data_IF_703919178565
#
_entry.id   IF_703919178565
#
_cell.length_a   1.000
_cell.length_b   1.000
_cell.length_c   1.000
_cell.angle_alpha   90.00
_cell.angle_beta   90.00
_cell.angle_gamma   90.00
#
_symmetry.space_group_name_H-M   'P 1'
#
loop_
_entity.id
_entity.type
_entity.pdbx_description
1 polymer ?
#
# COMPACT_ATOMS: atom_id res chain seq x y z
N UNK A 1 -51.77 -15.73 -65.03
CA UNK A 1 -51.79 -15.05 -66.43
C UNK A 1 -50.92 -14.09 -66.63
N UNK A 2 -50.85 -13.05 -67.98
CA UNK A 2 -50.54 -11.89 -67.97
C UNK A 2 -49.36 -11.15 -67.70
N UNK A 3 -48.27 -10.91 -68.85
CA UNK A 3 -47.25 -9.90 -68.67
C UNK A 3 -47.48 -8.74 -68.72
N UNK A 4 -46.78 -7.62 -68.75
CA UNK A 4 -46.19 -6.92 -69.23
C UNK A 4 -45.44 -5.94 -68.41
N UNK A 5 -44.47 -5.67 -68.94
CA UNK A 5 -43.68 -4.22 -68.40
C UNK A 5 -43.51 -2.71 -68.79
N UNK A 6 -43.45 -1.58 -68.92
CA UNK A 6 -42.80 -0.44 -69.20
C UNK A 6 -41.93 -0.02 -68.85
N UNK A 7 -41.02 1.26 -69.20
CA UNK A 7 -40.00 2.01 -68.44
C UNK A 7 -40.63 3.66 -69.07
N UNK A 8 -39.69 4.12 -69.19
CA UNK A 8 -38.33 4.68 -68.87
C UNK A 8 -37.66 6.10 -67.74
N UNK A 9 -36.56 6.84 -68.51
CA UNK A 9 -35.88 8.02 -68.09
C UNK A 9 -35.24 8.50 -67.05
N UNK A 10 -33.79 8.02 -66.70
CA UNK A 10 -32.48 9.04 -67.09
C UNK A 10 -32.30 9.79 -65.99
N UNK A 11 -31.30 10.96 -66.20
CA UNK A 11 -29.68 10.44 -66.87
C UNK A 11 -28.86 10.17 -65.40
N UNK A 12 -27.48 10.25 -65.57
CA UNK A 12 -26.53 11.10 -66.32
C UNK A 12 -25.22 10.63 -65.93
N UNK A 13 -24.39 11.00 -66.67
CA UNK A 13 -22.40 11.37 -66.55
C UNK A 13 -21.93 9.57 -65.70
N UNK A 14 -21.42 9.38 -67.04
CA UNK A 14 -19.06 9.18 -67.24
C UNK A 14 -18.35 9.48 -66.43
N UNK A 15 -17.66 7.91 -67.03
CA UNK A 15 -16.29 7.86 -67.24
C UNK A 15 -15.07 8.38 -66.32
N UNK A 16 -14.40 7.47 -65.30
CA UNK A 16 -13.66 6.27 -65.97
C UNK A 16 -12.19 6.76 -66.45
N UNK A 17 -10.85 6.59 -66.14
CA UNK A 17 -9.82 6.08 -66.95
C UNK A 17 -8.68 5.43 -66.22
N UNK A 18 -8.21 4.99 -67.27
CA UNK A 18 -7.05 3.62 -66.83
C UNK A 18 -5.72 3.68 -67.41
N UNK A 19 -4.53 3.20 -66.91
CA UNK A 19 -3.68 1.80 -67.44
C UNK A 19 -2.18 2.91 -68.48
N UNK A 20 -1.06 3.13 -68.07
CA UNK A 20 -0.34 3.24 -69.22
C UNK A 20 0.78 1.45 -68.26
N UNK A 21 1.83 1.77 -69.52
CA UNK A 21 2.69 0.37 -68.84
C UNK A 21 4.13 0.64 -69.36
N UNK A 22 5.28 -0.07 -69.46
CA UNK A 22 6.17 -0.70 -69.72
C UNK A 22 7.42 0.37 -68.18
N UNK A 23 8.68 -0.06 -68.57
CA UNK A 23 9.02 -1.28 -68.58
C UNK A 23 10.58 -1.18 -68.08
N UNK A 24 11.12 -3.02 -68.04
CA UNK A 24 12.55 -3.20 -68.09
C UNK A 24 13.48 -2.97 -66.68
N UNK A 25 14.50 -3.81 -66.03
CA UNK A 25 15.78 -4.38 -66.52
C UNK A 25 16.32 -5.18 -64.67
N UNK A 26 17.18 -6.05 -65.07
CA UNK A 26 18.73 -5.88 -64.23
C UNK A 26 18.24 -7.13 -63.22
N UNK A 27 18.99 -7.69 -62.55
CA UNK A 27 18.93 -8.76 -62.06
C UNK A 27 19.77 -8.65 -60.46
N UNK A 28 19.24 -8.30 -58.98
CA UNK A 28 19.29 -8.63 -57.79
C UNK A 28 19.24 -9.91 -57.04
N UNK A 29 19.80 -10.35 -57.04
CA UNK A 29 19.91 -11.85 -56.16
C UNK A 29 20.14 -11.83 -54.75
N UNK A 30 18.97 -11.45 -54.14
CA UNK A 30 18.37 -11.75 -52.91
C UNK A 30 18.97 -12.70 -52.14
N UNK A 31 19.97 -12.77 -51.69
CA UNK A 31 20.55 -14.30 -51.14
C UNK A 31 19.21 -15.04 -50.24
N UNK A 32 18.58 -15.95 -50.14
CA UNK A 32 17.78 -16.88 -49.77
C UNK A 32 18.56 -16.74 -47.84
N UNK A 33 18.70 -16.24 -47.42
CA UNK A 33 18.93 -16.04 -45.54
C UNK A 33 18.86 -17.61 -45.29
N UNK A 34 19.56 -18.14 -45.41
CA UNK A 34 19.53 -19.59 -45.08
C UNK A 34 19.44 -19.64 -43.06
N UNK A 35 18.42 -19.46 -43.19
CA UNK A 35 18.17 -19.82 -41.07
C UNK A 35 18.54 -20.91 -40.43
N UNK A 36 20.10 -21.05 -40.35
CA UNK A 36 20.72 -21.98 -39.31
C UNK A 36 20.73 -21.76 -38.33
N UNK A 37 19.79 -23.10 -37.72
CA UNK A 37 19.26 -23.84 -36.31
C UNK A 37 19.91 -23.67 -35.71
N UNK A 38 19.77 -23.00 -34.35
CA UNK A 38 20.02 -23.50 -33.30
C UNK A 38 20.12 -24.71 -32.44
N UNK A 39 21.55 -25.20 -32.34
CA UNK A 39 21.83 -26.35 -31.31
C UNK A 39 21.75 -26.14 -30.03
N UNK A 40 21.14 -26.95 -29.08
CA UNK A 40 20.98 -26.74 -27.72
C UNK A 40 21.61 -27.95 -27.03
N UNK A 41 23.12 -27.97 -25.92
CA UNK A 41 23.50 -29.03 -25.64
C UNK A 41 23.21 -29.05 -24.45
N UNK A 42 22.76 -30.54 -23.54
CA UNK A 42 22.63 -30.46 -21.95
C UNK A 42 23.13 -31.52 -21.70
N UNK A 43 24.33 -31.14 -20.78
CA UNK A 43 25.73 -32.23 -19.94
C UNK A 43 25.59 -32.60 -18.98
N UNK A 44 24.23 -31.51 -18.13
CA UNK A 44 23.41 -32.18 -17.14
C UNK A 44 21.98 -31.73 -17.11
N UNK A 45 20.90 -32.72 -16.97
CA UNK A 45 19.81 -32.80 -16.96
C UNK A 45 18.98 -34.06 -17.20
N UNK A 46 17.45 -34.68 -17.53
CA UNK A 46 16.67 -35.36 -17.57
C UNK A 46 17.37 -36.61 -18.63
N UNK A 47 17.93 -35.77 -19.72
CA UNK A 47 18.16 -36.63 -20.61
C UNK A 47 19.68 -35.99 -21.37
N UNK A 48 20.91 -35.84 -20.93
CA UNK A 48 21.53 -35.54 -21.46
C UNK A 48 21.83 -35.70 -23.15
N UNK A 49 21.71 -34.58 -23.62
CA UNK A 49 22.09 -34.64 -25.32
C UNK A 49 21.59 -33.16 -25.84
N UNK A 50 22.03 -33.62 -27.58
CA UNK A 50 22.29 -32.34 -28.61
C UNK A 50 20.40 -32.32 -28.93
N UNK A 51 19.92 -31.04 -28.32
CA UNK A 51 18.46 -30.94 -29.15
C UNK A 51 18.34 -29.77 -30.19
N UNK A 52 17.20 -29.73 -30.97
CA UNK A 52 17.23 -28.87 -32.51
C UNK A 52 16.27 -27.65 -32.03
N UNK A 53 15.54 -27.82 -30.85
CA UNK A 53 14.82 -26.61 -29.90
C UNK A 53 14.95 -26.20 -28.98
N UNK A 54 14.71 -25.09 -28.75
CA UNK A 54 14.73 -24.40 -27.59
C UNK A 54 13.92 -25.29 -26.72
N UNK A 55 12.87 -25.52 -27.03
CA UNK A 55 11.16 -26.64 -26.32
C UNK A 55 12.24 -27.28 -25.16
N UNK A 56 12.14 -28.13 -26.48
CA UNK A 56 13.26 -29.58 -25.89
C UNK A 56 14.19 -29.66 -25.13
N UNK A 57 14.88 -28.77 -25.20
CA UNK A 57 16.50 -28.33 -24.10
C UNK A 57 15.44 -28.27 -22.95
N UNK A 58 14.64 -27.37 -23.17
CA UNK A 58 14.44 -26.39 -21.82
C UNK A 58 13.61 -27.33 -20.99
N UNK A 59 12.50 -28.18 -21.87
CA UNK A 59 11.91 -29.13 -20.34
C UNK A 59 12.63 -30.49 -19.91
N UNK A 60 14.68 -30.29 -20.59
CA UNK A 60 15.65 -31.55 -19.81
C UNK A 60 16.36 -30.39 -18.67
N UNK A 61 16.29 -29.47 -18.29
CA UNK A 61 16.77 -28.56 -17.27
C UNK A 61 16.04 -28.03 -16.32
N UNK A 62 14.25 -27.69 -16.45
CA UNK A 62 13.28 -27.07 -15.45
C UNK A 62 12.97 -28.12 -14.82
N UNK A 63 13.59 -27.89 -13.44
CA UNK A 63 13.45 -28.66 -12.17
C UNK A 63 14.85 -29.21 -11.72
N UNK A 64 15.31 -29.83 -13.09
CA UNK A 64 16.76 -30.48 -12.79
C UNK A 64 17.65 -29.59 -11.43
N UNK A 65 18.09 -29.95 -10.38
CA UNK A 65 18.84 -29.20 -9.51
C UNK A 65 20.55 -29.34 -9.80
N UNK A 66 21.06 -28.44 -10.59
CA UNK A 66 22.51 -28.17 -11.20
C UNK A 66 22.48 -28.81 -13.00
N UNK A 67 21.42 -28.30 -13.62
CA UNK A 67 21.64 -28.46 -14.96
C UNK A 67 22.14 -27.75 -15.48
N UNK A 68 23.63 -28.34 -16.55
CA UNK A 68 24.51 -27.97 -17.33
C UNK A 68 24.26 -27.56 -18.61
N UNK A 69 23.66 -26.30 -19.58
CA UNK A 69 22.86 -26.39 -21.15
C UNK A 69 23.88 -25.60 -21.62
N UNK A 70 24.62 -25.46 -22.85
CA UNK A 70 24.71 -24.49 -23.48
C UNK A 70 24.14 -24.57 -25.30
N UNK A 71 23.81 -23.52 -25.72
CA UNK A 71 23.93 -22.72 -27.19
C UNK A 71 24.59 -22.60 -27.94
N UNK A 72 24.63 -23.41 -29.40
CA UNK A 72 25.77 -23.56 -30.04
C UNK A 72 25.15 -23.33 -31.71
N UNK A 73 26.20 -22.50 -32.85
CA UNK A 73 25.81 -22.30 -34.28
C UNK A 73 25.81 -23.51 -34.72
N UNK A 74 26.44 -24.55 -34.34
CA UNK A 74 27.37 -25.76 -34.69
C UNK A 74 26.90 -27.24 -34.10
N UNK A 75 26.18 -28.38 -34.86
CA UNK A 75 26.00 -29.53 -34.06
C UNK A 75 27.35 -30.47 -33.94
N UNK A 76 28.31 -29.79 -34.59
CA UNK A 76 29.33 -30.75 -33.73
C UNK A 76 30.14 -29.99 -32.33
N UNK A 77 30.20 -28.12 -32.32
CA UNK A 77 30.47 -27.96 -30.93
C UNK A 77 29.51 -28.20 -29.84
N UNK A 78 28.12 -28.56 -30.45
CA UNK A 78 27.49 -28.76 -29.48
C UNK A 78 27.36 -30.21 -28.82
N UNK A 79 27.90 -31.36 -29.79
CA UNK A 79 28.39 -32.83 -29.20
C UNK A 79 29.98 -32.54 -28.35
N UNK A 80 30.43 -31.69 -29.28
CA UNK A 80 31.60 -31.62 -28.40
C UNK A 80 31.82 -31.07 -26.58
N UNK A 81 30.92 -30.09 -26.55
CA UNK A 81 30.41 -30.15 -24.97
C UNK A 81 29.86 -30.88 -24.16
N UNK A 82 29.24 -31.95 -24.81
CA UNK A 82 28.55 -33.22 -23.96
C UNK A 82 30.12 -33.70 -24.05
N UNK A 83 30.99 -34.23 -24.86
CA UNK A 83 31.97 -35.31 -24.72
C UNK A 83 32.69 -34.89 -23.66
N UNK A 84 33.41 -33.38 -23.37
CA UNK A 84 34.04 -32.15 -23.05
C UNK A 84 35.05 -32.17 -23.88
N UNK A 85 35.27 -32.45 -24.74
CA UNK A 85 36.26 -32.26 -26.18
C UNK A 85 35.99 -30.82 -25.95
N UNK A 86 37.54 -30.32 -26.00
CA UNK A 86 37.73 -28.80 -26.18
C UNK A 86 38.20 -27.83 -27.33
N UNK A 87 37.12 -28.26 -28.45
CA UNK A 87 37.63 -27.50 -29.72
C UNK A 87 38.08 -25.73 -29.34
N UNK A 88 38.90 -25.46 -29.92
CA UNK A 88 39.15 -23.93 -29.13
C UNK A 88 38.33 -22.41 -29.73
N UNK A 89 38.64 -21.34 -29.59
CA UNK A 89 38.11 -19.95 -29.65
C UNK A 89 36.85 -19.96 -28.90
N UNK A 90 36.61 -19.46 -27.95
CA UNK A 90 37.15 -19.33 -26.88
C UNK A 90 37.29 -18.29 -25.54
N UNK A 91 38.08 -17.92 -24.82
CA UNK A 91 37.79 -17.06 -23.57
C UNK A 91 37.36 -17.66 -21.92
N UNK A 92 37.74 -18.12 -21.04
CA UNK A 92 36.82 -18.57 -20.16
C UNK A 92 37.97 -18.70 -18.71
N UNK A 93 39.68 -18.32 -18.72
CA UNK A 93 40.38 -19.18 -17.31
C UNK A 93 41.04 -20.51 -18.02
N UNK A 94 42.35 -20.62 -17.04
CA UNK A 94 42.37 -19.85 -15.84
C UNK A 94 44.50 -19.91 -15.91
N UNK A 95 45.09 -19.05 -15.67
CA UNK A 95 46.66 -18.92 -15.21
C UNK A 95 47.75 -19.73 -16.38
N UNK A 96 48.99 -19.22 -16.15
CA UNK A 96 50.39 -18.51 -15.66
C UNK A 96 50.70 -17.80 -16.48
N UNK A 97 51.71 -16.84 -15.90
CA UNK A 97 53.07 -16.42 -16.19
C UNK A 97 53.11 -16.00 -17.74
N UNK A 98 53.74 -14.46 -17.51
CA UNK A 98 54.87 -13.58 -18.70
C UNK A 98 53.86 -12.67 -19.00
N UNK A 99 52.61 -12.38 -18.78
CA UNK A 99 51.77 -11.28 -18.97
C UNK A 99 51.93 -9.95 -17.90
N UNK A 100 52.45 -9.07 -18.10
CA UNK A 100 52.80 -7.87 -17.29
C UNK A 100 51.24 -7.19 -15.90
N UNK A 101 52.25 -7.15 -15.02
CA UNK A 101 50.99 -7.17 -13.99
C UNK A 101 50.06 -5.86 -14.01
N UNK A 102 48.79 -6.52 -14.13
CA UNK A 102 47.30 -5.36 -14.48
C UNK A 102 46.34 -5.27 -12.98
N UNK A 103 47.00 -3.37 -12.89
CA UNK A 103 46.64 -2.94 -11.82
C UNK A 103 45.11 -2.32 -11.96
N UNK A 104 44.88 -2.80 -10.96
CA UNK A 104 43.07 -2.18 -11.27
C UNK A 104 42.71 -1.09 -9.71
N UNK A 105 42.50 0.07 -10.33
CA UNK A 105 42.39 1.10 -9.42
C UNK A 105 40.88 1.45 -9.07
N UNK A 106 40.52 1.35 -7.86
CA UNK A 106 39.01 1.20 -7.76
C UNK A 106 38.88 2.95 -6.92
N UNK A 107 38.71 3.63 -7.41
CA UNK A 107 38.62 4.87 -6.82
C UNK A 107 36.87 5.25 -5.95
N UNK A 108 35.64 4.91 -6.62
CA UNK A 108 35.06 4.69 -6.06
C UNK A 108 34.35 3.41 -6.00
N UNK A 109 34.39 2.97 -4.92
CA UNK A 109 33.71 1.29 -4.25
C UNK A 109 33.44 1.57 -2.66
N UNK A 110 33.51 0.04 -2.36
CA UNK A 110 33.53 -0.42 -0.67
C UNK A 110 34.79 0.11 0.03
N UNK A 111 36.00 -0.42 -0.70
CA UNK A 111 37.27 0.45 -0.29
C UNK A 111 37.61 1.06 -0.97
N UNK A 112 38.45 1.74 -1.68
CA UNK A 112 39.31 2.49 -2.71
C UNK A 112 40.41 2.09 -2.38
N UNK A 113 41.17 2.37 -3.45
CA UNK A 113 42.79 1.20 -3.60
C UNK A 113 42.72 0.85 -4.88
N UNK A 114 44.08 0.28 -5.13
CA UNK A 114 44.79 -0.22 -5.84
C UNK A 114 45.01 -1.93 -5.52
N UNK A 115 44.21 -2.49 -6.58
CA UNK A 115 44.26 -4.02 -6.40
C UNK A 115 45.41 -4.80 -7.67
N UNK A 116 45.77 -5.96 -7.25
CA UNK A 116 46.22 -6.68 -7.95
C UNK A 116 45.38 -7.93 -9.10
N UNK A 117 44.64 -8.32 -8.35
CA UNK A 117 43.32 -9.29 -8.34
C UNK A 117 41.95 -8.46 -9.17
N UNK A 118 41.25 -8.72 -10.03
CA UNK A 118 40.22 -8.46 -10.64
C UNK A 118 39.08 -8.86 -9.89
N UNK A 119 39.47 -9.94 -8.92
CA UNK A 119 38.04 -10.31 -8.59
C UNK A 119 37.59 -9.37 -7.28
N UNK A 120 39.22 -9.13 -6.32
CA UNK A 120 39.38 -8.48 -5.13
C UNK A 120 38.74 -7.48 -5.49
N UNK A 121 38.85 -6.29 -6.85
CA UNK A 121 38.61 -5.18 -7.13
C UNK A 121 37.17 -4.98 -7.51
N UNK A 122 36.38 -5.95 -8.02
CA UNK A 122 35.47 -6.50 -8.61
C UNK A 122 33.89 -6.91 -7.04
N UNK A 123 34.86 -7.38 -6.36
CA UNK A 123 34.19 -7.24 -4.90
C UNK A 123 34.03 -5.48 -4.43
N UNK A 124 34.73 -4.94 -4.23
CA UNK A 124 34.74 -3.75 -4.01
C UNK A 124 33.30 -2.48 -5.12
N UNK A 125 33.10 -2.97 -6.25
CA UNK A 125 32.00 -2.62 -7.05
C UNK A 125 30.67 -2.59 -7.45
N UNK A 126 30.84 -4.43 -7.21
CA UNK A 126 29.79 -5.14 -7.13
C UNK A 126 28.48 -4.95 -6.30
N UNK A 127 27.60 -4.12 -6.85
CA UNK A 127 26.15 -3.68 -6.21
C UNK A 127 26.60 -2.51 -5.18
N UNK A 128 27.35 -1.44 -5.73
CA UNK A 128 27.88 -0.12 -5.60
C UNK A 128 27.58 1.15 -6.24
N UNK A 129 26.79 1.64 -5.77
CA UNK A 129 26.40 2.95 -6.59
C UNK A 129 27.09 3.72 -7.37
N UNK A 130 27.02 3.83 -8.64
CA UNK A 130 28.06 4.58 -9.80
C UNK A 130 29.38 4.88 -9.47
N UNK A 131 30.24 2.88 -9.20
CA UNK A 131 31.49 3.05 -8.80
C UNK A 131 32.32 3.54 -9.85
N UNK A 132 33.24 4.17 -9.84
CA UNK A 132 34.90 4.33 -10.53
C UNK A 132 35.55 3.93 -10.08
N UNK A 133 36.43 2.76 -11.64
CA UNK A 133 37.20 2.36 -11.26
C UNK A 133 38.25 1.86 -12.92
N UNK A 134 39.29 1.93 -12.81
CA UNK A 134 39.80 1.81 -14.12
C UNK A 134 41.41 0.74 -14.16
N UNK A 135 41.59 0.19 -14.86
CA UNK A 135 42.54 -0.80 -15.35
C UNK A 135 44.04 0.15 -15.46
N UNK A 136 45.18 -0.56 -15.36
CA UNK A 136 46.53 0.37 -15.50
C UNK A 136 47.32 -0.66 -15.83
N UNK A 137 48.28 -0.38 -16.58
CA UNK A 137 49.81 -0.97 -17.00
C UNK A 137 50.80 -0.94 -15.74
N UNK A 138 50.98 0.26 -14.81
CA UNK A 138 51.70 0.22 -13.30
C UNK A 138 50.83 0.43 -12.47
N UNK A 139 51.82 0.16 -11.17
CA UNK A 139 51.13 0.69 -9.63
C UNK A 139 50.79 1.83 -9.94
N UNK A 140 51.99 3.14 -10.32
CA UNK A 140 51.99 4.20 -10.49
C UNK A 140 50.68 4.88 -11.06
N UNK A 141 50.57 4.61 -11.97
CA UNK A 141 49.21 5.32 -12.50
C UNK A 141 47.62 4.78 -11.92
N UNK A 142 47.99 3.87 -11.54
CA UNK A 142 46.88 3.09 -10.69
C UNK A 142 46.71 3.72 -9.22
N UNK A 143 47.56 4.21 -8.73
CA UNK A 143 47.79 5.18 -7.42
C UNK A 143 47.47 6.58 -7.22
N UNK A 144 48.25 6.99 -8.78
CA UNK A 144 47.71 8.35 -9.07
C UNK A 144 45.95 8.45 -9.77
N UNK A 145 45.52 7.54 -10.21
CA UNK A 145 43.97 7.56 -10.52
C UNK A 145 43.53 7.46 -9.61
N UNK A 146 43.29 6.84 -8.31
CA UNK A 146 42.85 6.37 -6.53
C UNK A 146 42.70 7.69 -6.09
N UNK A 147 44.24 8.57 -6.02
CA UNK A 147 44.51 9.53 -5.54
C UNK A 147 43.59 10.97 -6.17
N UNK A 148 43.26 11.13 -7.47
CA UNK A 148 42.75 11.95 -8.53
C UNK A 148 41.89 12.67 -7.97
N UNK A 149 40.99 11.39 -7.05
CA UNK A 149 39.62 12.13 -6.01
C UNK A 149 40.10 12.67 -5.07
N UNK A 150 41.59 11.74 -4.30
CA UNK A 150 41.52 12.84 -3.32
C UNK A 150 42.15 14.25 -3.11
N UNK A 151 43.06 14.01 -4.44
CA UNK A 151 43.31 15.63 -4.22
C UNK A 151 42.60 16.65 -4.09
N UNK A 152 41.26 16.77 -4.86
CA UNK A 152 39.85 17.10 -4.55
C UNK A 152 39.04 16.62 -3.03
N UNK A 153 39.51 16.03 -1.98
CA UNK A 153 39.30 16.04 -1.11
C UNK A 153 39.77 16.59 0.60
N UNK A 154 40.96 17.23 0.07
CA UNK A 154 41.37 18.03 1.09
C UNK A 154 40.83 19.38 1.36
N UNK A 155 39.87 20.18 -0.13
CA UNK A 155 39.42 21.15 0.03
C UNK A 155 37.94 20.61 0.75
N UNK A 156 37.61 19.47 1.52
CA UNK A 156 36.38 19.60 2.27
C UNK A 156 36.96 19.65 4.02
N UNK A 157 38.48 19.94 4.28
CA UNK A 157 39.04 20.20 5.50
C UNK A 157 39.14 21.61 5.94
N UNK A 158 38.54 22.71 5.00
CA UNK A 158 38.48 23.62 5.16
C UNK A 158 37.01 24.48 4.69
N UNK A 159 36.38 24.85 5.79
CA UNK A 159 35.15 24.85 5.12
C UNK A 159 34.78 26.45 4.44
N UNK A 160 34.33 26.56 3.02
CA UNK A 160 34.18 26.93 2.00
C UNK A 160 32.95 26.64 2.33
N UNK A 161 32.02 28.20 2.69
CA UNK A 161 31.06 28.22 2.22
C UNK A 161 30.37 27.95 0.43
N UNK A 162 29.58 27.46 0.51
CA UNK A 162 29.00 26.96 -0.87
C UNK A 162 28.05 28.35 -0.87
N UNK A 163 28.07 29.11 -1.82
CA UNK A 163 26.75 30.03 -2.22
C UNK A 163 25.76 28.62 -2.37
N UNK A 164 24.66 29.89 -1.21
CA UNK A 164 23.91 29.03 -0.95
C UNK A 164 22.56 28.49 -2.48
N UNK A 165 21.85 27.54 -2.45
CA UNK A 165 20.96 27.51 -3.35
C UNK A 165 19.92 28.34 -3.21
N UNK A 166 19.51 29.07 -4.64
CA UNK A 166 18.42 30.11 -4.72
C UNK A 166 17.54 30.29 -3.65
N UNK A 167 17.82 31.09 -2.79
CA UNK A 167 16.33 31.32 -2.04
C UNK A 167 16.93 30.82 -0.51
N UNK A 168 17.94 30.30 -0.30
CA UNK A 168 18.65 30.01 0.86
C UNK A 168 19.00 31.10 2.08
N UNK A 169 18.37 31.90 2.77
CA UNK A 169 18.78 32.70 3.80
C UNK A 169 19.25 32.57 5.12
N UNK A 170 20.75 33.24 5.21
CA UNK A 170 21.17 32.83 6.71
C UNK A 170 20.96 33.42 7.93
N UNK A 171 18.96 34.25 7.30
CA UNK A 171 18.41 34.39 8.72
C UNK A 171 17.28 33.36 8.88
N UNK A 172 17.12 33.27 9.89
CA UNK A 172 16.43 32.37 10.68
C UNK A 172 14.92 32.90 10.46
N UNK A 173 13.90 32.60 9.46
CA UNK A 173 12.48 32.79 9.27
C UNK A 173 11.77 32.98 10.48
N UNK A 174 11.22 34.48 10.58
CA UNK A 174 10.20 35.01 11.80
C UNK A 174 9.14 35.18 10.87
N UNK A 175 7.57 35.00 11.99
CA UNK A 175 6.61 35.79 11.69
C UNK A 175 6.39 37.32 11.81
N UNK A 176 5.18 37.65 11.53
CA UNK A 176 4.67 38.94 11.57
C UNK A 176 4.92 39.81 12.85
N UNK A 177 5.52 39.15 14.26
CA UNK A 177 6.11 39.73 15.26
C UNK A 177 7.07 39.33 15.77
N UNK A 178 7.82 39.03 14.79
CA UNK A 178 9.36 38.67 14.87
C UNK A 178 10.04 37.52 15.72
N UNK A 179 9.04 36.35 15.70
CA UNK A 179 9.05 35.22 16.41
C UNK A 179 9.80 34.37 15.62
N UNK A 180 10.69 33.69 15.76
CA UNK A 180 11.32 32.79 15.03
C UNK A 180 10.56 31.25 15.06
N UNK A 181 10.14 30.68 13.86
CA UNK A 181 9.70 28.93 14.06
C UNK A 181 10.59 28.20 14.41
N UNK A 182 9.31 27.14 15.14
CA UNK A 182 10.54 26.09 15.64
C UNK A 182 11.23 25.04 14.66
N UNK A 183 12.43 24.58 14.78
CA UNK A 183 12.41 23.48 13.14
C UNK A 183 11.53 22.74 12.67
N UNK A 184 11.37 22.88 11.11
CA UNK A 184 11.07 22.36 10.52
C UNK A 184 9.35 22.23 10.40
N UNK A 185 9.13 23.79 10.95
CA UNK A 185 7.50 24.24 11.29
C UNK A 185 7.46 25.67 10.67
N UNK A 186 8.63 26.14 10.27
CA UNK A 186 8.89 27.85 9.63
C UNK A 186 8.80 26.81 7.62
N UNK A 187 7.72 27.90 7.28
CA UNK A 187 7.46 27.83 5.62
C UNK A 187 8.82 27.78 4.73
N UNK A 188 8.38 27.06 4.06
CA UNK A 188 9.53 26.62 2.90
C UNK A 188 10.30 28.64 2.09
N UNK A 189 11.15 28.99 1.53
CA UNK A 189 12.08 29.68 1.16
C UNK A 189 11.65 30.10 -0.23
N UNK A 190 11.11 31.36 -0.20
CA UNK A 190 10.45 31.64 -1.88
C UNK A 190 11.62 31.32 -2.97
N UNK A 191 11.32 30.54 -3.88
CA UNK A 191 11.09 30.03 -4.69
C UNK A 191 11.88 28.40 -4.36
N UNK A 192 11.90 27.32 -3.46
CA UNK A 192 12.13 25.97 -3.07
C UNK A 192 10.78 25.35 -3.77
N UNK A 193 10.49 24.88 -4.63
CA UNK A 193 10.15 23.76 -4.90
C UNK A 193 9.86 22.36 -4.28
N UNK A 194 9.15 21.62 -3.26
CA UNK A 194 9.20 20.44 -2.92
C UNK A 194 9.63 19.27 -3.70
N UNK A 195 10.72 18.64 -3.72
CA UNK A 195 11.16 17.93 -4.23
C UNK A 195 11.31 16.58 -4.72
N UNK A 196 9.58 16.19 -4.34
CA UNK A 196 9.34 15.00 -3.52
C UNK A 196 8.82 13.81 -4.49
N UNK A 197 9.95 13.22 -5.02
CA UNK A 197 9.36 12.28 -6.23
C UNK A 197 8.54 11.16 -6.18
N UNK A 198 7.19 11.30 -6.81
CA UNK A 198 5.70 10.37 -6.49
C UNK A 198 6.33 8.77 -6.88
N UNK A 199 7.42 8.58 -7.59
CA UNK A 199 7.84 7.28 -7.49
C UNK A 199 8.51 6.57 -5.90
N UNK A 200 8.93 7.43 -5.18
CA UNK A 200 9.69 7.26 -4.05
C UNK A 200 8.66 7.11 -2.26
N UNK A 201 8.75 6.48 -1.86
CA UNK A 201 8.20 6.24 -0.33
C UNK A 201 9.74 5.85 0.81
N UNK A 202 9.79 6.65 1.62
CA UNK A 202 10.51 6.47 2.86
C UNK A 202 10.08 5.13 3.36
N UNK A 203 11.23 3.49 3.63
CA UNK A 203 10.66 2.77 4.78
C UNK A 203 10.78 3.14 6.11
N UNK A 204 9.67 2.79 6.74
CA UNK A 204 9.34 3.15 8.18
C UNK A 204 9.86 2.85 9.43
N UNK A 205 11.33 1.46 8.73
CA UNK A 205 11.46 0.08 9.42
C UNK A 205 12.51 0.78 9.35
N UNK A 206 13.59 0.66 8.23
CA UNK A 206 14.77 1.00 8.12
C UNK A 206 15.38 2.63 7.29
N UNK A 207 14.51 3.61 7.43
CA UNK A 207 14.45 4.79 7.12
C UNK A 207 14.99 4.79 5.54
N UNK A 208 15.10 4.08 4.68
CA UNK A 208 15.56 4.64 3.69
C UNK A 208 14.29 4.50 2.58
N UNK A 209 15.27 5.27 1.81
CA UNK A 209 14.72 5.99 0.08
C UNK A 209 14.39 4.36 -0.48
N UNK A 210 13.00 3.66 -0.53
CA UNK A 210 12.76 2.45 -1.75
C UNK A 210 11.54 3.25 -3.21
N UNK A 211 12.18 2.89 -4.16
CA UNK A 211 10.87 2.85 -5.00
C UNK A 211 10.26 2.14 -4.56
N UNK A 212 8.76 2.61 -4.97
CA UNK A 212 6.69 1.88 -5.35
C UNK A 212 6.99 0.49 -6.41
N UNK A 213 6.52 -0.41 -6.30
CA UNK A 213 6.64 -1.42 -6.80
C UNK A 213 5.07 -1.11 -7.92
N UNK A 214 5.46 -1.86 -9.19
CA UNK A 214 4.24 -1.79 -9.80
C UNK A 214 2.88 -1.66 -9.67
N UNK A 215 2.78 -2.18 -8.39
CA UNK A 215 1.47 -2.56 -7.91
C UNK A 215 1.23 -1.63 -7.21
N UNK A 216 2.41 -1.14 -6.27
CA UNK A 216 1.91 0.57 -5.65
C UNK A 216 2.12 1.29 -6.39
N UNK A 217 1.85 1.54 -7.48
CA UNK A 217 1.63 2.83 -8.95
C UNK A 217 0.61 2.68 -9.53
N UNK A 218 0.21 1.07 -9.74
CA UNK A 218 -1.31 1.42 -10.04
C UNK A 218 -1.83 1.32 -8.74
N UNK A 219 -2.01 0.92 -7.75
CA UNK A 219 -2.68 1.08 -6.46
C UNK A 219 -2.99 2.45 -6.47
N UNK A 220 -4.50 2.97 -7.24
CA UNK A 220 -5.07 4.42 -7.23
C UNK A 220 -5.32 4.35 -5.78
N UNK A 221 -4.65 5.26 -5.14
CA UNK A 221 -5.85 5.68 -4.02
C UNK A 221 -7.03 5.45 -3.82
N UNK A 222 -7.87 5.25 -3.25
CA UNK A 222 -8.85 4.64 -2.93
C UNK A 222 -10.09 6.09 -3.11
N UNK A 223 -9.69 7.19 -4.23
CA UNK A 223 -10.23 8.37 -4.21
C UNK A 223 -11.89 7.90 -3.95
N UNK A 224 -12.73 8.07 -2.87
CA UNK A 224 -14.11 8.13 -2.65
C UNK A 224 -14.87 8.74 -3.70
N UNK A 225 -15.50 8.10 -4.51
CA UNK A 225 -16.54 8.37 -5.41
C UNK A 225 -17.77 9.38 -4.78
N UNK A 226 -17.58 9.84 -3.37
CA UNK A 226 -18.28 10.34 -2.64
C UNK A 226 -17.36 12.08 -3.09
N UNK A 227 -18.83 12.91 -3.05
CA UNK A 227 -18.51 14.45 -3.49
C UNK A 227 -17.27 14.98 -2.57
N UNK A 228 -16.06 15.46 -3.10
CA UNK A 228 -15.29 16.46 -2.42
C UNK A 228 -15.34 17.13 -0.86
N UNK A 229 -15.94 16.86 -0.10
CA UNK A 229 -16.45 17.86 1.05
C UNK A 229 -17.07 16.88 2.31
N UNK A 230 -18.00 15.83 1.81
CA UNK A 230 -18.27 15.57 3.19
C UNK A 230 -17.70 14.18 3.50
N UNK A 231 -17.44 14.32 5.04
CA UNK A 231 -16.88 13.92 6.28
C UNK A 231 -17.30 11.94 6.17
N UNK A 232 -17.03 11.23 5.59
CA UNK A 232 -17.24 9.54 5.73
C UNK A 232 -17.21 9.06 7.43
N UNK A 233 -18.51 8.63 8.20
CA UNK A 233 -18.21 7.92 9.19
C UNK A 233 -19.21 6.50 9.06
N UNK A 234 -18.27 5.43 9.71
CA UNK A 234 -19.00 3.95 10.25
C UNK A 234 -19.19 4.04 10.79
N UNK A 235 -20.02 3.25 11.26
CA UNK A 235 -21.01 3.21 12.70
C UNK A 235 -21.67 1.96 13.21
N UNK A 236 -21.20 1.50 13.81
CA UNK A 236 -21.72 -0.15 14.37
C UNK A 236 -21.88 -0.81 16.27
N UNK A 237 -22.61 -1.07 16.18
CA UNK A 237 -23.01 -1.40 17.95
C UNK A 237 -23.31 -2.65 17.71
N UNK A 238 -22.34 -3.53 18.59
CA UNK A 238 -22.12 -4.70 18.73
C UNK A 238 -22.15 -5.22 20.53
N UNK A 239 -23.20 -6.66 20.08
CA UNK A 239 -23.62 -7.14 21.79
C UNK A 239 -23.50 -8.26 22.17
N UNK A 240 -22.41 -8.72 23.17
CA UNK A 240 -21.98 -10.16 23.46
C UNK A 240 -22.89 -10.21 24.05
N UNK A 241 -23.70 -11.58 24.04
CA UNK A 241 -24.90 -12.13 24.89
C UNK A 241 -25.90 -11.68 25.34
N UNK A 242 -26.16 -10.82 24.04
CA UNK A 242 -27.46 -10.02 24.13
C UNK A 242 -28.32 -10.68 25.07
N UNK A 243 -29.50 -10.20 26.08
CA UNK A 243 -30.60 -10.55 25.80
C UNK A 243 -30.59 -11.47 28.18
N UNK A 244 -29.04 -11.17 28.37
CA UNK A 244 -28.74 -11.77 29.25
C UNK A 244 -27.58 -11.13 30.19
N UNK A 245 -28.04 -11.52 31.60
CA UNK A 245 -27.78 -10.56 32.68
C UNK A 245 -26.24 -10.27 32.65
N UNK A 246 -25.46 -11.41 31.93
CA UNK A 246 -23.89 -10.97 31.56
C UNK A 246 -23.77 -10.53 30.31
N UNK A 247 -24.81 -9.30 30.12
CA UNK A 247 -24.77 -8.76 28.55
C UNK A 247 -23.23 -7.69 28.70
N UNK A 248 -22.70 -7.66 27.17
CA UNK A 248 -21.94 -6.65 27.58
C UNK A 248 -21.94 -5.79 26.07
N UNK A 249 -22.30 -4.84 25.67
CA UNK A 249 -22.31 -3.87 24.62
C UNK A 249 -21.07 -3.34 23.90
N UNK A 250 -20.81 -2.81 22.81
CA UNK A 250 -19.94 -2.19 22.68
C UNK A 250 -20.27 -0.98 20.96
N UNK A 251 -19.62 -0.07 21.48
CA UNK A 251 -19.77 1.29 20.45
C UNK A 251 -18.92 1.44 20.00
N UNK A 252 -18.72 1.25 18.39
CA UNK A 252 -17.64 1.50 17.18
C UNK A 252 -18.25 2.29 16.52
N UNK A 253 -16.93 3.62 16.44
CA UNK A 253 -16.98 4.65 15.22
C UNK A 253 -15.59 5.28 14.49
N UNK A 254 -15.42 4.68 13.38
CA UNK A 254 -14.34 4.37 12.36
C UNK A 254 -14.73 5.82 11.51
N UNK A 255 -13.73 6.61 11.35
CA UNK A 255 -13.32 8.02 10.28
C UNK A 255 -12.47 7.39 9.25
N UNK A 256 -11.29 6.26 9.37
CA UNK A 256 -10.26 6.03 8.91
C UNK A 256 -8.75 5.42 8.90
N UNK A 257 -8.09 4.48 9.10
CA UNK A 257 -7.08 3.87 9.07
C UNK A 257 -5.83 5.10 10.00
N UNK A 258 -6.16 4.74 10.63
CA UNK A 258 -4.76 5.29 11.96
C UNK A 258 -6.00 6.65 12.10
N UNK A 259 -6.82 6.93 12.33
CA UNK A 259 -7.48 8.11 12.17
C UNK A 259 -7.67 8.33 14.60
N UNK A 260 -7.43 9.42 15.11
CA UNK A 260 -7.47 9.72 16.13
C UNK A 260 -8.62 9.74 17.20
N UNK A 261 -9.66 10.11 15.68
CA UNK A 261 -11.09 9.81 16.50
C UNK A 261 -11.55 8.78 16.19
N UNK A 262 -11.14 7.49 15.78
CA UNK A 262 -12.01 6.15 15.68
C UNK A 262 -11.85 6.30 17.24
N UNK A 263 -13.17 5.18 17.66
CA UNK A 263 -13.61 5.38 18.96
C UNK A 263 -14.10 3.35 18.79
N UNK A 264 -13.42 3.00 19.99
CA UNK A 264 -13.81 1.77 20.70
C UNK A 264 -14.42 1.82 22.39
N UNK A 265 -15.33 1.73 22.47
CA UNK A 265 -15.80 1.68 23.84
C UNK A 265 -16.76 1.20 24.22
N UNK A 266 -17.05 0.77 25.42
CA UNK A 266 -18.21 0.00 26.11
C UNK A 266 -19.34 1.09 26.44
N UNK A 267 -20.64 0.22 25.79
CA UNK A 267 -21.56 1.24 26.21
C UNK A 267 -22.20 1.26 27.76
N UNK A 268 -22.18 1.91 28.34
CA UNK A 268 -22.25 2.65 29.41
C UNK A 268 -24.25 2.54 29.74
N UNK A 269 -24.01 2.08 31.55
CA UNK A 269 -25.05 1.98 31.45
C UNK A 269 -25.91 0.66 31.74
N UNK A 270 -27.10 0.64 32.22
CA UNK A 270 -27.54 -1.09 32.68
C UNK A 270 -28.05 -1.67 31.92
N UNK A 271 -28.31 -0.67 30.70
CA UNK A 271 -29.00 -1.40 29.40
C UNK A 271 -28.45 -1.98 28.07
N UNK A 272 -28.02 -3.21 28.10
CA UNK A 272 -27.20 -3.68 27.88
C UNK A 272 -27.42 -4.27 25.66
N UNK A 273 -27.80 -3.65 25.23
CA UNK A 273 -28.22 -4.10 24.02
C UNK A 273 -27.82 -3.93 22.34
N UNK A 274 -27.75 -4.37 21.51
CA UNK A 274 -27.48 -4.07 20.45
C UNK A 274 -28.33 -2.65 19.71
N UNK A 275 -29.24 -2.75 19.76
CA UNK A 275 -30.33 -1.02 19.55
C UNK A 275 -29.96 -0.04 19.99
N UNK A 276 -29.12 -0.24 21.20
CA UNK A 276 -29.12 0.84 22.02
C UNK A 276 -27.16 1.25 22.01
N UNK A 277 -26.17 0.24 21.58
CA UNK A 277 -25.10 0.33 21.39
C UNK A 277 -25.59 0.95 20.17
N UNK A 278 -25.92 0.62 18.81
CA UNK A 278 -26.18 1.28 17.40
C UNK A 278 -26.48 2.84 17.64
N UNK A 279 -27.13 3.08 18.28
CA UNK A 279 -27.74 4.67 18.08
C UNK A 279 -26.73 5.25 19.23
N UNK A 280 -25.80 5.14 19.69
CA UNK A 280 -24.90 5.45 20.54
C UNK A 280 -23.66 5.58 19.89
N UNK A 281 -23.05 4.83 19.08
CA UNK A 281 -22.28 5.22 18.24
C UNK A 281 -22.80 6.07 16.96
N UNK A 282 -24.07 6.08 16.72
CA UNK A 282 -24.76 7.08 15.68
C UNK A 282 -24.36 8.77 16.30
N UNK A 283 -24.57 8.62 17.63
CA UNK A 283 -24.52 9.75 18.71
C UNK A 283 -23.09 10.25 18.52
N UNK A 284 -22.02 9.06 19.34
CA UNK A 284 -20.89 9.53 19.48
C UNK A 284 -19.57 9.71 17.84
N UNK A 285 -20.49 9.58 16.62
CA UNK A 285 -19.82 9.66 15.38
C UNK A 285 -20.29 11.44 15.45
N UNK A 286 -21.75 12.12 16.06
CA UNK A 286 -22.31 13.31 15.29
C UNK A 286 -21.16 14.42 16.72
N UNK A 287 -20.72 14.01 17.56
CA UNK A 287 -20.06 14.25 18.78
C UNK A 287 -18.41 14.94 18.53
N UNK A 288 -18.22 13.63 17.57
CA UNK A 288 -16.74 13.88 17.77
C UNK A 288 -16.80 15.05 15.96
N UNK A 289 -17.66 14.31 15.06
CA UNK A 289 -17.97 15.33 14.00
C UNK A 289 -17.53 16.59 13.96
N UNK A 290 -16.72 17.17 12.79
CA UNK A 290 -16.64 18.62 12.84
C UNK A 290 -18.03 19.30 12.59
N UNK A 291 -18.81 20.40 13.13
CA UNK A 291 -20.28 20.43 13.64
C UNK A 291 -20.04 21.45 11.85
N UNK A 292 -19.02 22.31 11.68
CA UNK A 292 -19.19 23.02 9.86
C UNK A 292 -18.68 22.29 9.12
N UNK A 293 -19.04 20.78 8.74
CA UNK A 293 -18.59 20.11 7.98
C UNK A 293 -19.83 18.77 7.44
N UNK A 294 -20.21 18.60 6.44
CA UNK A 294 -21.41 17.46 5.91
C UNK A 294 -21.04 16.66 6.24
N UNK A 295 -21.58 15.59 6.62
CA UNK A 295 -21.12 14.27 7.25
C UNK A 295 -21.96 13.23 6.42
N UNK A 296 -21.40 11.85 6.38
CA UNK A 296 -22.37 10.74 5.95
C UNK A 296 -21.99 9.45 7.24
N UNK A 297 -23.09 9.65 7.56
CA UNK A 297 -22.91 8.21 8.40
C UNK A 297 -23.36 6.59 8.10
N UNK A 298 -22.34 5.80 7.83
CA UNK A 298 -22.69 4.56 7.61
C UNK A 298 -23.27 3.45 8.35
N UNK A 299 -24.17 2.89 8.28
CA UNK A 299 -24.48 1.79 9.38
C UNK A 299 -25.17 0.80 8.73
N UNK A 300 -25.14 -0.38 9.21
CA UNK A 300 -26.18 -1.60 8.47
C UNK A 300 -27.25 -1.47 9.30
N UNK A 301 -27.52 -0.99 10.65
CA UNK A 301 -28.64 -0.93 11.41
C UNK A 301 -29.84 0.26 10.75
N UNK A 302 -30.62 -0.43 10.23
CA UNK A 302 -32.22 -0.01 9.40
C UNK A 302 -32.96 0.01 10.53
N UNK A 303 -32.34 -0.34 11.90
CA UNK A 303 -33.37 0.25 13.10
C UNK A 303 -33.17 2.02 13.69
N UNK A 304 -31.65 2.20 13.74
CA UNK A 304 -31.01 2.98 14.23
C UNK A 304 -31.41 4.35 12.72
N UNK A 305 -31.17 4.14 11.24
CA UNK A 305 -31.48 5.28 10.13
C UNK A 305 -33.12 5.34 10.72
N UNK A 306 -33.80 4.39 10.77
CA UNK A 306 -35.26 4.42 11.11
C UNK A 306 -36.04 5.11 11.96
N UNK A 307 -35.33 5.20 12.93
CA UNK A 307 -35.42 5.84 14.73
C UNK A 307 -35.04 7.43 14.04
N UNK A 308 -33.87 7.90 13.18
CA UNK A 308 -33.94 9.34 13.35
C UNK A 308 -34.33 9.95 12.30
N UNK A 309 -34.61 8.94 11.27
CA UNK A 309 -35.27 9.79 10.10
C UNK A 309 -36.56 10.05 9.40
N UNK A 310 -37.36 8.40 9.85
CA UNK A 310 -38.94 8.73 9.71
C UNK A 310 -39.86 8.19 10.94
N UNK A 311 -39.28 7.22 12.23
CA UNK A 311 -40.00 7.31 13.02
C UNK A 311 -40.17 8.39 14.23
N UNK A 312 -38.91 9.45 14.86
CA UNK A 312 -39.07 10.26 15.58
C UNK A 312 -39.78 11.62 15.16
N UNK A 313 -40.06 11.47 13.41
CA UNK A 313 -41.77 12.61 13.11
C UNK A 313 -42.88 11.82 14.29
N UNK A 314 -42.95 10.71 14.09
CA UNK A 314 -44.39 10.41 14.28
C UNK A 314 -44.06 10.60 15.78
N UNK A 315 -43.22 10.21 16.49
CA UNK A 315 -42.99 10.16 18.49
C UNK A 315 -42.86 11.62 18.91
N UNK A 316 -42.44 12.63 18.48
CA UNK A 316 -42.84 13.53 18.23
C UNK A 316 -44.44 14.05 18.46
N UNK A 317 -45.12 13.96 17.58
CA UNK A 317 -46.09 14.17 17.70
C UNK A 317 -47.16 13.25 18.73
N UNK A 318 -46.71 11.91 18.80
CA UNK A 318 -47.48 11.05 19.90
C UNK A 318 -46.72 10.83 21.35
N UNK A 319 -46.20 11.99 21.87
CA UNK A 319 -45.82 12.50 22.97
C UNK A 319 -45.08 11.23 23.07
N UNK A 320 -43.72 10.79 21.95
CA UNK A 320 -43.02 9.50 22.41
C UNK A 320 -43.20 8.16 22.18
N UNK A 321 -44.73 8.03 22.17
CA UNK A 321 -45.19 6.72 22.37
C UNK A 321 -45.47 6.01 21.24
N UNK A 322 -45.10 4.55 21.40
CA UNK A 322 -45.27 3.13 20.76
C UNK A 322 -46.62 3.64 19.93
N UNK A 323 -46.65 2.32 19.02
CA UNK A 323 -48.36 1.67 18.46
C UNK A 323 -49.05 1.16 19.92
N UNK A 324 -48.57 0.52 20.88
CA UNK A 324 -48.35 -0.39 21.47
C UNK A 324 -49.12 0.43 23.05
N UNK A 325 -49.09 1.89 23.10
CA UNK A 325 -49.23 2.93 24.09
C UNK A 325 -48.08 2.48 25.54
N UNK A 326 -46.77 1.74 24.82
CA UNK A 326 -45.83 2.03 25.38
C UNK A 326 -44.82 3.26 25.55
N UNK A 327 -43.75 3.80 26.20
CA UNK A 327 -43.08 5.08 25.80
C UNK A 327 -41.55 4.24 24.98
N UNK A 328 -41.04 5.17 24.01
CA UNK A 328 -39.90 4.59 23.54
C UNK A 328 -38.43 4.22 24.17
N UNK A 329 -38.30 2.84 24.13
CA UNK A 329 -37.15 2.35 24.93
C UNK A 329 -36.20 3.14 25.03
N UNK A 330 -35.53 3.57 23.33
CA UNK A 330 -34.31 4.57 23.31
C UNK A 330 -34.71 6.06 22.77
N UNK A 331 -35.99 6.39 23.59
CA UNK A 331 -36.36 7.79 23.33
C UNK A 331 -34.84 9.16 23.89
N UNK A 332 -34.16 8.40 24.82
CA UNK A 332 -33.05 9.33 25.63
C UNK A 332 -31.94 9.70 24.42
N UNK A 333 -31.32 8.45 23.51
CA UNK A 333 -30.65 8.64 22.91
C UNK A 333 -31.02 9.08 21.32
N UNK A 334 -32.23 8.88 20.65
CA UNK A 334 -32.92 9.74 19.84
C UNK A 334 -32.99 11.32 19.96
N UNK A 335 -33.27 11.71 20.82
CA UNK A 335 -33.41 12.99 21.43
C UNK A 335 -31.98 13.68 21.07
N UNK A 336 -31.02 13.05 21.79
CA UNK A 336 -29.94 13.44 21.78
C UNK A 336 -29.37 13.42 20.13
N UNK A 337 -29.14 12.65 19.62
CA UNK A 337 -28.93 12.61 17.79
C UNK A 337 -29.47 13.14 17.59
N UNK A 338 -31.21 13.76 17.23
CA UNK A 338 -31.64 14.95 16.71
C UNK A 338 -30.93 16.33 17.79
N UNK A 339 -31.08 16.50 18.70
CA UNK A 339 -30.15 18.29 18.85
C UNK A 339 -28.98 18.13 18.32
N UNK A 340 -27.71 17.10 18.02
CA UNK A 340 -26.97 17.00 17.62
C UNK A 340 -26.90 16.99 16.11
N UNK A 341 -28.04 16.60 15.47
CA UNK A 341 -28.36 17.14 14.00
C UNK A 341 -28.64 18.67 13.90
N UNK A 342 -30.22 18.61 14.72
CA UNK A 342 -30.56 20.72 14.26
C UNK A 342 -29.28 21.53 15.06
N UNK A 343 -28.42 21.12 16.01
CA UNK A 343 -27.39 21.57 15.91
C UNK A 343 -26.33 22.03 14.68
N UNK A 344 -26.50 20.69 13.86
CA UNK A 344 -25.69 20.63 12.28
C UNK A 344 -26.50 21.84 11.19
N UNK A 345 -28.01 21.40 11.39
CA UNK A 345 -28.97 22.26 10.59
C UNK A 345 -28.92 24.13 10.65
N UNK A 346 -28.89 24.43 11.72
CA UNK A 346 -28.49 25.48 12.38
C UNK A 346 -27.53 26.68 11.48
N UNK A 347 -26.45 25.25 11.07
CA UNK A 347 -25.25 25.57 10.44
C UNK A 347 -25.09 25.92 9.19
N UNK A 348 -26.38 25.27 8.28
CA UNK A 348 -26.67 25.43 7.07
C UNK A 348 -25.67 24.00 6.47
N UNK A 349 -25.61 22.48 7.28
CA UNK A 349 -24.55 21.73 7.12
C UNK A 349 -25.23 20.63 6.85
N UNK A 350 -25.12 19.65 6.07
CA UNK A 350 -25.70 18.68 5.91
C UNK A 350 -25.42 17.48 6.83
N UNK A 351 -26.32 15.96 7.42
CA UNK A 351 -26.14 15.09 7.86
C UNK A 351 -26.65 13.89 7.18
N UNK A 352 -26.12 13.24 6.48
CA UNK A 352 -26.93 12.33 5.28
C UNK A 352 -26.64 10.44 6.19
N UNK A 353 -27.41 9.64 5.76
CA UNK A 353 -27.67 8.29 6.58
C UNK A 353 -27.31 7.70 5.53
N UNK A 354 -26.55 6.82 5.10
CA UNK A 354 -26.27 5.73 4.25
C UNK A 354 -26.59 4.19 4.61
N UNK A 355 -27.40 3.19 4.25
CA UNK A 355 -27.63 2.34 5.06
C UNK A 355 -26.69 1.05 4.33
N UNK A 356 -25.76 0.59 4.80
CA UNK A 356 -24.77 -0.67 4.03
C UNK A 356 -25.11 -2.07 4.80
N UNK A 357 -24.55 -3.09 4.18
CA UNK A 357 -25.58 -4.33 4.49
C UNK A 357 -24.58 -4.83 5.38
N UNK A 358 -24.53 -5.59 6.58
CA UNK A 358 -23.76 -5.89 7.55
C UNK A 358 -23.43 -7.45 7.08
N UNK A 359 -22.05 -7.48 7.41
CA UNK A 359 -21.45 -8.74 6.71
C UNK A 359 -21.06 -8.76 4.93
N UNK A 360 -21.37 -7.71 4.66
CA UNK A 360 -20.71 -7.16 3.19
C UNK A 360 -19.39 -6.59 3.20
N UNK A 361 -18.47 -7.19 2.15
CA UNK A 361 -17.02 -6.74 2.01
C UNK A 361 -17.12 -5.11 2.00
N UNK A 362 -17.18 -4.19 2.92
CA UNK A 362 -17.02 -2.99 3.07
C UNK A 362 -16.23 -2.43 3.87
N UNK A 363 -14.62 -2.23 3.97
CA UNK A 363 -13.99 -2.53 5.15
C UNK A 363 -14.01 -1.17 5.61
N UNK A 364 -14.91 -0.25 5.62
CA UNK A 364 -15.18 0.64 6.75
C UNK A 364 -15.70 -0.07 7.59
N UNK A 365 -16.86 -0.67 7.20
CA UNK A 365 -18.36 -1.27 8.44
C UNK A 365 -17.30 -2.70 9.07
N UNK A 366 -16.99 -2.96 8.25
CA UNK A 366 -15.57 -4.51 9.10
C UNK A 366 -14.58 -3.82 10.51
N UNK A 367 -14.22 -2.35 9.80
CA UNK A 367 -13.59 -1.17 10.58
C UNK A 367 -14.53 -1.02 11.97
N UNK A 368 -15.49 -0.82 12.15
CA UNK A 368 -16.52 -0.11 12.72
C UNK A 368 -16.90 -1.07 13.64
N UNK A 369 -17.26 -2.50 12.86
CA UNK A 369 -17.71 -3.85 13.71
C UNK A 369 -16.41 -4.82 14.47
N UNK A 370 -15.19 -4.56 13.93
CA UNK A 370 -14.20 -4.29 15.12
C UNK A 370 -13.77 -3.85 15.95
N UNK A 371 -13.84 -2.39 16.28
CA UNK A 371 -14.34 -1.32 16.97
C UNK A 371 -15.19 -1.57 18.19
N UNK A 372 -16.76 -1.71 17.56
CA UNK A 372 -17.71 -2.21 18.41
C UNK A 372 -17.46 -3.41 19.47
N UNK A 373 -16.93 -4.50 18.85
CA UNK A 373 -16.61 -6.18 19.57
C UNK A 373 -15.33 -5.80 20.34
N UNK A 374 -14.39 -4.79 20.16
CA UNK A 374 -13.55 -4.87 21.21
C UNK A 374 -14.20 -3.99 22.34
N UNK A 375 -15.04 -2.86 21.96
CA UNK A 375 -15.74 -2.21 22.68
C UNK A 375 -16.53 -2.89 24.02
N UNK A 376 -17.23 -4.16 22.94
CA UNK A 376 -18.09 -4.50 24.14
C UNK A 376 -17.18 -5.69 24.88
N UNK A 377 -15.94 -6.53 24.23
CA UNK A 377 -15.26 -7.13 24.68
C UNK A 377 -14.87 -6.59 26.05
N UNK A 378 -14.39 -5.37 25.97
CA UNK A 378 -13.85 -4.37 27.45
C UNK A 378 -14.74 -3.87 28.46
N UNK A 379 -16.18 -4.03 27.89
CA UNK A 379 -17.00 -3.67 28.55
C UNK A 379 -17.55 -5.11 29.50
N UNK A 380 -16.94 -6.05 28.93
CA UNK A 380 -16.97 -7.83 30.17
C UNK A 380 -15.92 -7.85 30.61
N UNK A 381 -14.53 -7.35 30.28
CA UNK A 381 -13.49 -7.40 31.65
C UNK A 381 -13.72 -6.34 32.45
N UNK A 382 -13.89 -5.12 32.16
CA UNK A 382 -14.34 -3.92 33.48
C UNK A 382 -15.60 -4.66 34.24
N UNK A 383 -16.80 -5.20 33.78
CA UNK A 383 -17.52 -5.62 34.50
C UNK A 383 -16.92 -6.90 35.39
N UNK A 384 -16.10 -7.92 34.91
CA UNK A 384 -15.69 -8.83 35.68
C UNK A 384 -14.30 -8.31 36.78
N UNK A 385 -13.63 -7.35 36.23
CA UNK A 385 -12.95 -6.81 37.33
C UNK A 385 -13.43 -5.85 38.29
N UNK A 386 -14.57 -5.62 37.87
CA UNK A 386 -15.45 -4.63 39.02
C UNK A 386 -16.27 -5.78 40.03
N UNK A 387 -16.65 -6.52 39.82
CA UNK A 387 -17.72 -7.67 40.43
C UNK A 387 -16.56 -8.43 41.11
N UNK A 388 -15.23 -8.62 40.79
CA UNK A 388 -13.19 -9.25 41.32
C UNK A 388 -12.90 -8.09 42.25
N UNK A 389 -13.32 -7.20 42.39
CA UNK A 389 -13.05 -6.01 43.29
C UNK A 389 -14.04 -6.13 44.42
N UNK A 390 -15.54 -5.86 44.46
CA UNK A 390 -16.56 -6.42 45.18
C UNK A 390 -16.52 -7.01 46.30
N UNK A 391 -16.56 -8.50 45.27
CA UNK A 391 -16.33 -9.52 46.17
C UNK A 391 -14.78 -9.40 47.05
N UNK A 392 -13.88 -8.39 47.17
CA UNK A 392 -12.76 -8.29 48.02
C UNK A 392 -13.14 -7.08 49.55
N UNK A 393 -14.34 -6.44 49.24
CA UNK A 393 -14.22 -5.73 50.21
C UNK A 393 -15.22 -6.23 51.10
N UNK A 394 -15.83 -7.26 51.28
CA UNK A 394 -16.69 -7.88 52.08
C UNK A 394 -15.92 -8.34 53.16
N UNK A 395 -15.91 -7.58 54.41
CA UNK A 395 -15.20 -8.33 55.60
C UNK A 395 -15.62 -9.92 56.09
N UNK A 396 -14.72 -10.24 56.34
CA UNK A 396 -14.39 -11.91 57.26
C UNK A 396 -15.20 -12.14 58.09
N UNK A 397 -15.27 -10.52 59.31
CA UNK A 397 -16.00 -10.20 60.20
C UNK A 397 -17.45 -10.48 60.05
N UNK A 398 -17.90 -11.18 59.94
CA UNK A 398 -19.63 -11.50 59.40
C UNK A 398 -19.66 -12.82 59.42
N UNK A 399 -18.70 -13.60 59.82
CA UNK A 399 -19.19 -15.05 60.04
C UNK A 399 -18.70 -15.21 61.72
N UNK A 400 -18.99 -14.29 62.55
CA UNK A 400 -18.75 -14.84 64.29
C UNK A 400 -19.73 -15.91 64.51
N UNK A 401 -19.28 -17.15 64.75
CA UNK A 401 -20.29 -18.07 64.98
C UNK A 401 -21.35 -18.07 66.43
N UNK A 402 -22.48 -17.43 66.12
CA UNK A 402 -23.11 -17.70 67.21
C UNK A 402 -23.63 -19.06 67.52
N UNK A 403 -22.58 -19.27 68.11
CA UNK A 403 -22.95 -20.88 68.54
C UNK A 403 -22.65 -21.31 69.56
N UNK A 404 -22.70 -20.14 70.82
CA UNK A 404 -22.90 -20.53 72.49
C UNK A 404 -24.24 -20.84 72.81
N UNK A 405 -25.42 -20.93 72.31
CA UNK A 405 -26.57 -22.13 72.83
C UNK A 405 -26.36 -22.61 74.14
N UNK A 406 -25.76 -21.82 75.48
CA UNK A 406 -25.54 -22.73 76.60
C UNK A 406 -26.81 -23.50 77.56
N UNK A 407 -26.39 -24.99 76.97
CA UNK A 407 -27.29 -25.99 77.63
C UNK A 407 -27.21 -26.57 78.95
N UNK A 408 -27.70 -25.40 79.94
CA UNK A 408 -27.51 -25.77 81.87
C UNK A 408 -28.80 -25.10 82.28
N UNK A 409 -29.50 -26.42 82.45
CA UNK A 409 -30.60 -26.98 83.90
C UNK A 409 -31.77 -25.41 83.62
#
# INVERSE_FOLDING_TARGET
MSNTTSSPTSVLATNTSSRTNSSASTAGTKRKRNVVGKYYAVKAGYQPGVYYSWTDCLTQVTGYKGAVFQAFSSFDDAKAFLTGATVGAGRGGNNSSSDPPRYYGVQRGRVPGVYTDWSKAQEQIKGFTKPRYKKFATREEAEAFVNEDQGNSATFAKAAKLSGAPGLTDAVPTDAHGVAFEPGTGPLPPGTTDGFDPNVLLDPTTGKVIYKSADQKAATKLQSNAPPGMLRIYTDGSSLKNGRALASAGVGVYFGPGDSRNVSEPLQGSRQTNQRAELTAILRALEIAPRHRDVTIFTDSQYSIKCVTLWYRKWRQNNWMTVGNKPVDNKDLVESILSKIDERNELNVQTLFEWVKGHSSHPGNEAADRLAVNGAQRGVAEKAAAMAAAAKEIPDDLFDDDNDDDDDF
#
